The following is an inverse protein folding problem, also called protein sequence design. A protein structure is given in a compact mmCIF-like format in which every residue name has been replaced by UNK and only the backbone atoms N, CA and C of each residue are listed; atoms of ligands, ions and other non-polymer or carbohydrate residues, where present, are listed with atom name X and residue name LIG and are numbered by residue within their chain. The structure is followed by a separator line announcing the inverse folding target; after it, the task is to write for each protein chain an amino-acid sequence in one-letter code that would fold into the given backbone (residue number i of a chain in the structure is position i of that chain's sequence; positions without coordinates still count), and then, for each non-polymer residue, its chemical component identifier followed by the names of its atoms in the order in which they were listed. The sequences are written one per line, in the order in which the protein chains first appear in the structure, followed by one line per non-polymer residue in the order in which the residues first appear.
data_IF_266646689393
#
_entry.id   IF_266646689393
#
_cell.length_a   1.000
_cell.length_b   1.000
_cell.length_c   1.000
_cell.angle_alpha   90.00
_cell.angle_beta   90.00
_cell.angle_gamma   90.00
#
_symmetry.space_group_name_H-M   'P 1'
#
loop_
_entity.id
_entity.type
_entity.pdbx_description
1 polymer ?
#
# COMPACT_ATOMS: atom_id res chain seq x y z
N UNK A 1 2.15 -5.29 -39.58
CA UNK A 1 0.75 -6.09 -39.88
C UNK A 1 0.95 -7.23 -38.67
N UNK A 2 0.32 -7.05 -37.03
CA UNK A 2 0.56 -7.30 -36.21
C UNK A 2 -0.84 -6.59 -35.02
N UNK A 3 -2.38 -7.26 -36.11
CA UNK A 3 -3.37 -7.16 -35.37
C UNK A 3 -3.46 -7.96 -34.40
N UNK A 4 -3.45 -8.49 -33.17
CA UNK A 4 -3.80 -9.47 -32.38
C UNK A 4 -4.87 -8.75 -31.72
N UNK A 5 -5.86 -9.41 -32.20
CA UNK A 5 -7.83 -9.55 -32.34
C UNK A 5 -7.70 -10.28 -30.73
N UNK A 6 -7.60 -9.40 -29.66
CA UNK A 6 -8.30 -9.89 -28.36
C UNK A 6 -9.64 -9.94 -28.90
N UNK A 7 -10.38 -11.47 -29.31
CA UNK A 7 -11.76 -11.42 -29.40
C UNK A 7 -12.13 -12.17 -28.04
N UNK A 8 -12.85 -11.47 -27.45
CA UNK A 8 -13.71 -11.57 -26.05
C UNK A 8 -14.47 -12.79 -26.60
N UNK A 9 -14.40 -14.06 -26.07
CA UNK A 9 -15.60 -15.00 -25.98
C UNK A 9 -16.87 -14.25 -24.66
N UNK A 10 -17.85 -14.62 -25.16
CA UNK A 10 -19.21 -14.18 -24.50
C UNK A 10 -19.10 -14.46 -22.82
N UNK A 11 -19.36 -13.70 -22.15
CA UNK A 11 -19.72 -13.42 -21.07
C UNK A 11 -19.34 -12.36 -19.92
N UNK A 12 -18.91 -11.57 -19.86
CA UNK A 12 -19.38 -10.38 -18.74
C UNK A 12 -20.23 -9.82 -18.71
N UNK A 13 -20.55 -10.43 -17.10
CA UNK A 13 -21.95 -10.35 -16.57
C UNK A 13 -21.26 -8.54 -15.37
N UNK A 14 -22.27 -7.19 -16.30
CA UNK A 14 -21.95 -6.09 -15.45
C UNK A 14 -22.79 -6.56 -14.30
N UNK A 15 -22.19 -6.10 -13.57
CA UNK A 15 -22.30 -5.41 -11.58
C UNK A 15 -22.68 -4.22 -11.47
N UNK A 16 -23.26 -3.40 -11.35
CA UNK A 16 -23.47 -1.94 -11.21
C UNK A 16 -24.08 -2.25 -9.69
N UNK A 17 -23.05 -1.60 -8.88
CA UNK A 17 -23.38 -2.04 -7.65
C UNK A 17 -23.53 0.21 -7.19
N UNK A 18 -24.72 0.03 -7.26
CA UNK A 18 -24.92 1.30 -6.62
C UNK A 18 -25.56 1.70 -5.37
N UNK A 19 -24.52 2.33 -4.16
CA UNK A 19 -24.85 2.52 -3.03
C UNK A 19 -24.93 4.27 -3.03
N UNK A 20 -25.95 4.32 -2.41
CA UNK A 20 -26.38 6.03 -1.69
C UNK A 20 -25.96 6.31 -0.40
N UNK A 21 -25.17 7.15 -0.11
CA UNK A 21 -24.40 7.11 1.43
C UNK A 21 -23.44 8.25 1.14
N UNK A 22 -23.08 9.30 2.49
CA UNK A 22 -22.30 10.36 2.48
C UNK A 22 -20.98 10.37 1.34
N UNK A 23 -20.51 9.63 0.86
CA UNK A 23 -19.28 9.53 -0.15
C UNK A 23 -19.68 9.02 -1.23
N UNK A 24 -19.43 9.11 -2.36
CA UNK A 24 -19.83 8.13 -3.56
C UNK A 24 -18.99 6.61 -3.40
N UNK A 25 -19.45 5.91 -3.55
CA UNK A 25 -19.13 4.71 -3.47
C UNK A 25 -19.50 3.42 -3.13
N UNK A 26 -19.76 2.45 -3.48
CA UNK A 26 -20.16 0.85 -3.49
C UNK A 26 -19.64 0.68 -1.84
N UNK A 27 -20.35 0.54 -0.71
CA UNK A 27 -19.97 -0.30 0.49
C UNK A 27 -20.67 -1.44 0.56
N UNK A 28 -19.63 -2.59 1.00
CA UNK A 28 -19.89 -3.89 1.11
C UNK A 28 -20.39 -4.14 2.66
N UNK A 29 -21.53 -4.76 2.80
CA UNK A 29 -21.83 -4.73 4.42
C UNK A 29 -22.40 -3.20 4.90
N UNK A 30 -22.60 -3.32 6.21
CA UNK A 30 -23.01 -1.71 7.17
C UNK A 30 -21.86 -1.53 8.44
N UNK A 31 -20.75 -2.35 8.32
CA UNK A 31 -19.46 -1.63 9.13
C UNK A 31 -19.09 -0.86 9.09
N UNK A 32 -19.41 -0.43 8.46
CA UNK A 32 -18.87 1.59 8.20
C UNK A 32 -19.01 2.71 9.68
N UNK A 33 -20.33 2.02 10.02
CA UNK A 33 -20.79 2.72 11.87
C UNK A 33 -20.08 2.83 12.83
N UNK A 34 -20.44 3.62 13.39
CA UNK A 34 -19.29 4.19 14.93
C UNK A 34 -19.93 2.38 15.84
N UNK A 35 -19.52 1.32 16.16
CA UNK A 35 -19.88 0.67 17.34
C UNK A 35 -19.99 1.04 18.39
N UNK A 36 -21.15 0.85 19.02
CA UNK A 36 -21.57 1.39 20.12
C UNK A 36 -22.50 2.49 20.35
N UNK A 37 -22.49 2.85 18.90
CA UNK A 37 -23.54 4.55 18.60
C UNK A 37 -25.30 3.43 18.68
N UNK A 38 -26.38 4.30 18.78
CA UNK A 38 -27.64 3.72 18.65
C UNK A 38 -27.62 3.43 17.10
N UNK A 39 -28.01 2.19 17.42
CA UNK A 39 -28.21 1.28 15.84
C UNK A 39 -26.77 0.61 15.31
N UNK A 40 -26.12 0.65 16.10
CA UNK A 40 -24.68 -0.07 15.49
C UNK A 40 -24.28 -0.46 16.49
N UNK A 41 -25.21 -1.50 17.15
CA UNK A 41 -24.14 -2.92 18.12
C UNK A 41 -23.28 -3.56 17.03
N UNK A 42 -22.29 -4.61 18.01
CA UNK A 42 -21.61 -5.69 16.98
C UNK A 42 -22.82 -6.60 16.26
N UNK A 43 -23.77 -6.63 17.00
CA UNK A 43 -24.99 -7.49 16.42
C UNK A 43 -25.86 -7.14 15.86
N UNK A 44 -26.08 -5.76 14.95
CA UNK A 44 -26.21 -4.71 13.71
C UNK A 44 -25.60 -4.67 13.08
N UNK A 45 -24.19 -5.33 12.88
CA UNK A 45 -23.48 -5.28 11.78
C UNK A 45 -23.92 -7.07 10.90
N UNK A 46 -24.35 -6.35 9.92
CA UNK A 46 -24.80 -7.38 7.85
C UNK A 46 -23.31 -7.75 7.65
N UNK A 47 -23.00 -8.56 8.18
CA UNK A 47 -21.54 -9.28 7.21
C UNK A 47 -21.99 -9.61 6.06
N UNK A 48 -21.09 -9.28 4.86
CA UNK A 48 -21.60 -9.10 3.47
C UNK A 48 -20.51 -10.38 3.02
N UNK A 49 -20.45 -11.13 2.35
CA UNK A 49 -19.40 -12.03 1.15
C UNK A 49 -19.31 -10.96 0.19
N UNK A 50 -18.51 -10.13 -0.27
CA UNK A 50 -18.54 -9.98 -2.01
C UNK A 50 -17.71 -11.13 -2.71
N UNK A 51 -18.12 -11.67 -4.14
CA UNK A 51 -17.18 -12.80 -4.49
C UNK A 51 -17.21 -11.86 -5.82
N UNK A 52 -16.49 -11.46 -6.43
CA UNK A 52 -15.61 -11.03 -7.99
C UNK A 52 -15.37 -12.27 -8.53
N UNK A 53 -15.77 -12.95 -9.59
CA UNK A 53 -15.50 -13.92 -10.31
C UNK A 53 -14.35 -13.62 -11.31
N UNK A 54 -13.24 -14.51 -11.77
CA UNK A 54 -12.14 -14.06 -12.55
C UNK A 54 -12.50 -13.33 -13.83
N UNK A 55 -11.67 -12.92 -14.47
CA UNK A 55 -12.06 -12.20 -15.68
C UNK A 55 -13.12 -10.93 -15.71
N UNK A 56 -13.53 -10.26 -14.34
CA UNK A 56 -14.47 -9.56 -13.98
C UNK A 56 -13.58 -7.76 -14.46
N UNK A 57 -14.19 -7.20 -14.48
CA UNK A 57 -14.26 -5.74 -15.35
C UNK A 57 -14.78 -4.83 -14.21
N UNK A 58 -14.31 -4.16 -13.26
CA UNK A 58 -14.83 -3.17 -12.22
C UNK A 58 -14.70 -1.94 -12.75
N UNK A 59 -15.54 -1.13 -12.37
CA UNK A 59 -15.43 0.04 -12.79
C UNK A 59 -15.59 1.22 -11.99
N UNK A 60 -15.26 2.43 -11.55
CA UNK A 60 -15.64 3.19 -10.13
C UNK A 60 -15.44 4.82 -11.79
N UNK A 61 -16.15 5.98 -10.91
CA UNK A 61 -16.27 7.00 -11.22
C UNK A 61 -15.12 7.80 -10.92
N UNK A 62 -14.92 8.91 -10.88
CA UNK A 62 -13.73 9.87 -10.38
C UNK A 62 -13.81 9.82 -8.81
N UNK A 63 -14.89 9.92 -8.05
CA UNK A 63 -15.20 10.11 -6.50
C UNK A 63 -15.70 8.89 -5.98
N UNK A 64 -15.85 7.58 -6.62
CA UNK A 64 -15.94 6.40 -6.31
C UNK A 64 -15.22 5.31 -5.46
N UNK A 65 -15.23 4.51 -4.46
CA UNK A 65 -14.34 3.45 -4.19
C UNK A 65 -15.08 2.92 -3.76
N UNK A 66 -14.55 1.10 -4.00
CA UNK A 66 -14.93 0.21 -3.60
C UNK A 66 -14.83 -0.21 -1.89
N UNK A 67 -15.47 -0.55 -1.55
CA UNK A 67 -15.48 -0.01 0.05
C UNK A 67 -15.65 -1.87 0.72
N UNK A 68 -14.71 -2.28 1.73
CA UNK A 68 -15.26 -3.59 2.07
C UNK A 68 -15.40 -3.15 3.69
N UNK A 69 -16.62 -3.18 4.34
CA UNK A 69 -16.65 -2.30 5.50
C UNK A 69 -16.34 -3.72 6.71
N UNK A 70 -16.09 -3.28 7.90
CA UNK A 70 -16.15 -4.14 9.19
C UNK A 70 -17.53 -5.11 8.88
N UNK A 71 -16.55 -6.46 9.28
CA UNK A 71 -17.20 -7.71 9.34
C UNK A 71 -17.82 -8.45 7.81
N UNK A 72 -17.70 -7.35 6.88
CA UNK A 72 -18.07 -7.93 5.65
C UNK A 72 -16.56 -8.75 5.03
N UNK A 73 -16.41 -9.11 3.81
CA UNK A 73 -15.17 -10.14 3.19
C UNK A 73 -15.50 -9.95 1.89
N UNK A 74 -14.30 -10.13 0.97
CA UNK A 74 -13.87 -10.28 -0.41
C UNK A 74 -13.77 -11.13 -0.96
N UNK A 75 -13.84 -11.71 -1.83
CA UNK A 75 -13.13 -12.85 -2.62
C UNK A 75 -12.64 -12.75 -4.21
N UNK A 76 -12.05 -11.73 -4.50
CA UNK A 76 -11.75 -11.59 -5.43
C UNK A 76 -10.66 -12.05 -6.14
N UNK A 77 -10.55 -13.20 -6.91
CA UNK A 77 -9.74 -14.41 -6.89
C UNK A 77 -9.54 -14.57 -8.62
N UNK A 78 -9.13 -13.84 -9.06
CA UNK A 78 -8.85 -13.68 -10.78
C UNK A 78 -7.43 -14.95 -10.67
N UNK A 79 -7.25 -15.38 -12.04
CA UNK A 79 -6.43 -16.02 -12.40
C UNK A 79 -4.85 -15.34 -13.38
N UNK A 80 -4.27 -16.00 -13.59
CA UNK A 80 -3.04 -15.56 -14.40
C UNK A 80 -3.64 -15.73 -15.95
N UNK A 81 -4.87 -16.01 -16.22
CA UNK A 81 -5.10 -16.00 -17.90
C UNK A 81 -6.25 -14.74 -17.66
N UNK A 82 -7.30 -15.19 -16.59
CA UNK A 82 -8.14 -14.21 -16.60
C UNK A 82 -8.47 -13.45 -14.78
N UNK A 83 -7.97 -12.01 -15.16
CA UNK A 83 -7.08 -11.53 -13.69
C UNK A 83 -8.50 -10.56 -13.47
N UNK A 84 -9.13 -9.94 -12.30
CA UNK A 84 -9.60 -9.28 -11.84
C UNK A 84 -9.25 -7.94 -12.20
N UNK A 85 -9.82 -7.09 -13.33
CA UNK A 85 -9.64 -5.65 -13.27
C UNK A 85 -10.10 -4.89 -12.98
N UNK A 86 -9.53 -3.58 -12.16
CA UNK A 86 -10.44 -2.68 -11.25
C UNK A 86 -9.77 -1.07 -11.86
N UNK A 87 -10.44 -0.25 -12.45
CA UNK A 87 -10.50 0.70 -13.35
C UNK A 87 -10.77 1.84 -13.27
N UNK A 88 -11.15 3.32 -13.24
CA UNK A 88 -12.21 4.04 -14.03
C UNK A 88 -13.22 3.94 -15.38
N UNK A 89 -14.60 4.29 -15.41
CA UNK A 89 -15.07 4.57 -16.61
C UNK A 89 -14.56 5.23 -17.77
N UNK A 90 -13.86 6.35 -17.55
CA UNK A 90 -12.95 7.06 -18.35
C UNK A 90 -11.67 6.00 -19.01
N UNK A 91 -10.85 5.40 -18.40
CA UNK A 91 -10.16 4.42 -19.34
C UNK A 91 -10.92 3.29 -19.99
N UNK A 92 -11.86 2.78 -19.35
CA UNK A 92 -12.74 1.76 -20.39
C UNK A 92 -12.96 2.63 -21.31
N UNK A 93 -13.47 3.85 -21.45
CA UNK A 93 -14.42 4.59 -22.39
C UNK A 93 -13.22 4.96 -23.36
N UNK A 94 -11.93 5.03 -23.07
CA UNK A 94 -10.88 5.32 -23.87
C UNK A 94 -10.35 4.05 -24.96
N UNK A 95 -10.77 2.75 -24.07
CA UNK A 95 -9.92 1.56 -24.84
C UNK A 95 -11.41 0.93 -25.45
N UNK A 96 -12.29 1.71 -25.31
CA UNK A 96 -13.61 1.26 -26.07
C UNK A 96 -13.87 2.35 -27.24
N UNK A 97 -13.13 3.16 -27.25
CA UNK A 97 -12.60 4.25 -28.39
C UNK A 97 -11.64 3.78 -29.31
N UNK A 98 -11.01 2.36 -28.96
CA UNK A 98 -9.99 2.30 -29.59
C UNK A 98 -8.68 3.08 -29.22
N UNK A 99 -8.51 3.73 -28.50
CA UNK A 99 -7.22 4.50 -27.85
C UNK A 99 -6.51 3.01 -26.56
N UNK A 100 -4.99 3.18 -27.42
CA UNK A 100 -4.04 2.61 -26.84
C UNK A 100 -3.29 3.12 -25.62
N UNK A 101 -3.92 4.51 -25.31
CA UNK A 101 -3.71 5.35 -24.62
C UNK A 101 -3.87 5.28 -23.04
N UNK A 102 -3.40 5.88 -22.44
CA UNK A 102 -3.80 5.68 -20.81
C UNK A 102 -4.52 7.40 -20.34
N UNK A 103 -5.58 7.18 -19.65
CA UNK A 103 -6.56 8.78 -19.81
C UNK A 103 -6.08 8.98 -18.25
N UNK A 104 -5.02 8.55 -17.41
CA UNK A 104 -4.70 9.49 -16.17
C UNK A 104 -4.34 8.78 -15.40
N UNK A 105 -4.03 10.01 -14.24
CA UNK A 105 -4.19 9.39 -12.80
C UNK A 105 -5.36 9.36 -12.18
N UNK A 106 -5.76 9.16 -10.79
CA UNK A 106 -7.04 9.47 -10.17
C UNK A 106 -8.04 9.89 -10.75
N UNK A 107 -8.68 8.78 -11.57
CA UNK A 107 -9.97 8.77 -12.17
C UNK A 107 -10.63 7.75 -11.73
N UNK A 108 -10.28 7.36 -10.64
CA UNK A 108 -11.28 6.85 -9.01
C UNK A 108 -11.20 7.10 -8.08
N UNK A 109 -11.83 6.12 -6.92
CA UNK A 109 -10.62 6.17 -5.58
C UNK A 109 -9.80 5.58 -5.41
N UNK A 110 -10.44 4.50 -5.00
CA UNK A 110 -9.50 2.90 -5.37
C UNK A 110 -10.60 1.70 -4.56
N UNK A 111 -9.78 1.17 -3.86
CA UNK A 111 -10.18 -0.07 -3.58
C UNK A 111 -9.96 -0.35 -1.82
N UNK A 112 -10.76 -0.08 -0.76
CA UNK A 112 -10.49 -0.43 0.76
C UNK A 112 -11.65 -1.49 1.46
N UNK A 113 -10.36 -2.06 2.43
CA UNK A 113 -11.10 -2.87 3.21
C UNK A 113 -10.76 -2.01 4.45
N UNK A 114 -11.92 -2.77 5.36
CA UNK A 114 -12.03 -2.04 6.76
C UNK A 114 -12.14 -3.46 7.95
N UNK A 115 -11.40 -3.70 8.34
CA UNK A 115 -11.16 -4.86 9.27
C UNK A 115 -11.48 -4.13 11.19
N UNK A 116 -10.88 -5.41 11.79
CA UNK A 116 -11.03 -5.21 13.22
C UNK A 116 -9.55 -5.68 13.93
N UNK A 117 -8.88 -5.49 13.02
CA UNK A 117 -7.25 -5.55 13.64
C UNK A 117 -6.78 -4.35 14.29
N UNK A 118 -6.01 -4.40 15.81
CA UNK A 118 -5.37 -3.51 16.22
C UNK A 118 -4.76 -2.34 15.45
N UNK A 119 -4.70 -0.97 15.89
CA UNK A 119 -4.40 0.06 15.28
C UNK A 119 -3.71 1.05 17.16
N UNK A 120 -2.67 1.94 16.63
CA UNK A 120 -2.43 2.59 17.82
C UNK A 120 -2.75 4.10 17.71
N UNK A 121 -4.25 3.92 17.09
CA UNK A 121 -5.05 5.49 16.87
C UNK A 121 -6.37 5.19 17.55
N UNK A 122 -6.75 3.42 18.45
CA UNK A 122 -7.83 3.58 19.51
C UNK A 122 -7.71 4.58 20.29
N UNK A 123 -9.00 5.64 20.50
CA UNK A 123 -9.24 6.10 21.63
C UNK A 123 -10.15 5.43 22.42
N UNK A 124 -10.18 4.48 23.17
CA UNK A 124 -11.02 3.81 24.11
C UNK A 124 -11.41 2.59 23.64
N UNK A 125 -12.61 1.79 24.03
CA UNK A 125 -13.18 0.72 23.80
C UNK A 125 -14.62 0.66 23.85
N UNK A 126 -15.60 0.07 22.76
CA UNK A 126 -14.80 -0.26 21.37
C UNK A 126 -14.11 0.72 20.50
N UNK A 127 -13.37 0.06 20.02
CA UNK A 127 -12.24 1.23 18.79
C UNK A 127 -12.76 1.40 17.90
N UNK A 128 -12.98 2.46 17.41
CA UNK A 128 -13.96 3.69 16.67
C UNK A 128 -12.52 3.90 16.27
N UNK A 129 -12.39 3.55 14.93
CA UNK A 129 -11.28 4.92 14.16
C UNK A 129 -11.42 5.46 12.84
N UNK A 130 -12.04 6.72 12.51
CA UNK A 130 -12.68 7.25 11.15
C UNK A 130 -11.43 6.70 10.23
N UNK A 131 -11.67 6.06 9.43
CA UNK A 131 -10.84 5.96 8.11
C UNK A 131 -10.55 7.01 7.06
N UNK A 132 -9.14 7.22 6.75
CA UNK A 132 -9.25 8.35 5.87
C UNK A 132 -10.26 8.15 4.61
N UNK A 133 -10.43 9.57 4.29
CA UNK A 133 -11.72 9.72 3.19
C UNK A 133 -12.97 10.19 3.82
N UNK A 134 -13.35 9.53 5.48
CA UNK A 134 -14.34 9.42 5.75
C UNK A 134 -15.63 8.25 5.48
N UNK A 135 -14.54 7.11 4.65
CA UNK A 135 -15.31 6.14 4.17
C UNK A 135 -16.26 4.87 5.38
N UNK A 136 -16.28 5.33 6.75
CA UNK A 136 -16.62 5.31 7.77
C UNK A 136 -15.06 4.40 8.80
N UNK A 137 -15.92 4.00 9.63
CA UNK A 137 -15.14 3.25 11.42
C UNK A 137 -14.20 2.27 10.80
N UNK A 138 -12.92 1.44 10.91
CA UNK A 138 -12.35 0.48 10.98
C UNK A 138 -11.80 0.45 12.88
N UNK A 139 -10.84 -0.69 12.76
CA UNK A 139 -9.89 -1.49 14.28
C UNK A 139 -10.77 -1.93 14.59
N UNK A 140 -10.31 -2.81 16.15
CA UNK A 140 -11.04 -3.46 16.90
C UNK A 140 -10.02 -3.94 17.42
N UNK A 141 -10.36 -5.21 18.37
CA UNK A 141 -9.32 -5.79 18.96
C UNK A 141 -8.86 -7.55 18.61
N UNK A 142 -9.27 -7.74 17.33
CA UNK A 142 -8.79 -9.02 16.18
C UNK A 142 -8.40 -8.70 15.41
N UNK A 143 -6.39 -9.33 15.62
CA UNK A 143 -5.92 -9.30 14.53
C UNK A 143 -5.18 -10.27 14.25
N UNK A 144 -6.72 -11.33 14.34
CA UNK A 144 -6.69 -12.46 13.59
C UNK A 144 -7.89 -12.23 11.98
N UNK A 145 -8.68 -11.07 12.45
CA UNK A 145 -9.57 -10.48 11.16
C UNK A 145 -9.53 -11.25 10.08
N UNK A 146 -10.61 -11.93 9.43
CA UNK A 146 -10.38 -11.85 7.92
C UNK A 146 -11.59 -11.43 6.84
N UNK A 147 -10.48 -10.05 6.11
CA UNK A 147 -11.65 -9.39 5.09
C UNK A 147 -11.29 -9.90 4.17
N UNK A 148 -10.92 -10.85 3.78
CA UNK A 148 -11.19 -11.81 2.47
C UNK A 148 -9.82 -11.74 2.16
N UNK A 149 -9.65 -12.35 0.47
CA UNK A 149 -9.04 -12.93 -0.45
C UNK A 149 -8.71 -11.87 -1.94
N UNK A 150 -7.70 -11.61 -2.11
CA UNK A 150 -7.25 -10.45 -3.25
C UNK A 150 -6.04 -11.81 -3.71
N UNK A 151 -6.21 -12.07 -5.21
CA UNK A 151 -5.67 -13.01 -6.04
C UNK A 151 -5.79 -12.46 -7.52
N UNK A 152 -4.66 -12.30 -8.09
CA UNK A 152 -4.65 -11.95 -9.59
C UNK A 152 -5.39 -11.09 -10.30
N UNK A 153 -5.84 -10.05 -9.26
CA UNK A 153 -6.04 -8.22 -9.23
C UNK A 153 -4.90 -7.08 -9.61
N UNK A 154 -5.67 -6.74 -10.90
CA UNK A 154 -5.09 -5.24 -11.24
C UNK A 154 -5.73 -3.97 -11.08
N UNK A 155 -5.20 -3.36 -10.15
CA UNK A 155 -5.64 -1.76 -9.40
C UNK A 155 -5.30 -0.75 -10.79
N UNK A 156 -6.17 -0.17 -11.14
CA UNK A 156 -5.45 1.11 -12.19
C UNK A 156 -6.08 2.24 -12.26
N UNK A 157 -5.45 3.28 -12.34
CA UNK A 157 -5.48 5.07 -12.15
C UNK A 157 -6.38 5.10 -10.99
N UNK A 158 -6.51 4.62 -10.25
CA UNK A 158 -6.87 4.99 -8.71
C UNK A 158 -6.53 6.55 -7.71
N UNK A 159 -6.52 6.07 -7.03
CA UNK A 159 -5.49 7.75 -6.05
C UNK A 159 -6.94 8.55 -5.80
N UNK A 160 -7.63 9.22 -6.18
CA UNK A 160 -8.95 9.95 -6.14
C UNK A 160 -9.05 10.74 -4.91
N UNK A 161 -9.06 11.92 -4.82
CA UNK A 161 -9.96 12.84 -3.60
C UNK A 161 -11.70 12.31 -3.62
N UNK A 162 -12.15 11.80 -2.65
CA UNK A 162 -13.55 11.43 -2.58
C UNK A 162 -14.39 12.64 -2.25
N UNK A 163 -14.05 13.40 -1.29
CA UNK A 163 -14.81 14.46 -0.63
C UNK A 163 -14.35 16.05 -1.02
N UNK A 164 -12.95 16.02 -2.16
CA UNK A 164 -12.76 17.65 -2.66
C UNK A 164 -11.79 18.25 -1.26
N UNK A 165 -11.72 17.64 -0.89
CA UNK A 165 -11.27 18.28 0.34
C UNK A 165 -9.73 17.94 0.69
N UNK A 166 -9.28 17.33 -0.28
CA UNK A 166 -8.06 16.35 -0.02
C UNK A 166 -8.33 15.30 0.95
N UNK A 167 -9.14 15.03 0.99
CA UNK A 167 -8.90 13.35 1.83
C UNK A 167 -9.24 12.23 0.58
N UNK A 168 -8.17 12.02 -0.49
CA UNK A 168 -7.51 11.54 -1.22
C UNK A 168 -7.30 9.74 -0.56
N UNK A 169 -7.94 8.75 -1.60
CA UNK A 169 -7.78 7.18 -1.19
C UNK A 169 -6.66 7.03 -2.13
N UNK A 170 -5.96 5.41 -1.66
CA UNK A 170 -5.05 5.32 -2.31
C UNK A 170 -5.28 4.04 -3.60
N UNK A 171 -4.38 3.32 -4.10
CA UNK A 171 -4.76 1.98 -5.07
C UNK A 171 -5.32 1.07 -4.36
N UNK A 172 -4.96 0.85 -3.03
CA UNK A 172 -5.07 -0.37 -2.29
C UNK A 172 -4.93 0.04 -0.70
N UNK A 173 -5.95 0.37 -0.34
CA UNK A 173 -5.90 0.45 1.47
C UNK A 173 -6.31 -0.59 1.91
N UNK A 174 -5.88 -1.31 3.23
CA UNK A 174 -5.75 -1.67 4.33
C UNK A 174 -6.11 -1.03 5.62
N UNK A 175 -7.21 -0.66 6.08
CA UNK A 175 -7.64 -0.45 7.07
C UNK A 175 -7.75 -1.21 8.33
N UNK A 176 -6.92 -1.80 8.86
CA UNK A 176 -7.05 -2.51 10.14
C UNK A 176 -7.17 -3.74 10.16
N UNK A 177 -7.08 -4.34 8.99
CA UNK A 177 -7.21 -5.84 8.02
C UNK A 177 -6.24 -6.74 9.07
N UNK A 178 -6.79 -8.09 9.30
CA UNK A 178 -6.46 -9.20 10.18
C UNK A 178 -5.80 -10.08 9.09
N UNK A 179 -4.60 -10.83 10.44
CA UNK A 179 -4.19 -11.98 9.62
C UNK A 179 -4.14 -12.92 9.02
N UNK A 180 -5.82 -12.87 9.26
CA UNK A 180 -7.04 -13.34 8.14
C UNK A 180 -6.95 -13.21 6.71
N UNK A 181 -6.82 -12.06 6.55
CA UNK A 181 -6.61 -11.69 4.96
C UNK A 181 -5.51 -11.87 4.75
N UNK A 182 -5.65 -12.03 3.06
CA UNK A 182 -4.69 -12.49 2.11
C UNK A 182 -4.66 -12.02 0.75
N UNK A 183 -3.34 -11.29 0.40
CA UNK A 183 -3.88 -10.39 -0.91
C UNK A 183 -2.35 -11.17 -1.96
N UNK A 184 -2.47 -11.75 -2.65
CA UNK A 184 -0.99 -12.33 -3.78
C UNK A 184 -1.46 -12.52 -5.09
N UNK A 185 -0.25 -12.01 -6.05
CA UNK A 185 -0.28 -11.69 -7.28
C UNK A 185 -1.11 -10.39 -7.42
N UNK A 186 -1.08 -9.16 -6.83
CA UNK A 186 -2.03 -7.91 -7.08
C UNK A 186 -0.70 -6.87 -8.03
N UNK A 187 -1.59 -6.04 -8.82
CA UNK A 187 -0.66 -4.87 -9.60
C UNK A 187 -1.69 -3.72 -8.80
N UNK A 188 -0.90 -2.56 -8.56
CA UNK A 188 -1.68 -1.29 -8.41
C UNK A 188 -0.56 -0.79 -9.41
N UNK A 189 -1.00 -0.15 -10.33
CA UNK A 189 -0.28 0.84 -11.74
C UNK A 189 -1.21 2.56 -11.75
N UNK A 190 0.04 3.04 -11.78
CA UNK A 190 -0.94 4.84 -12.03
C UNK A 190 -1.50 5.05 -11.41
N UNK A 191 -1.34 4.97 -9.76
CA UNK A 191 -2.19 5.59 -8.81
C UNK A 191 -2.07 7.00 -9.06
N UNK A 192 -3.00 8.66 -8.68
CA UNK A 192 -2.63 9.53 -8.38
C UNK A 192 -1.81 9.78 -6.54
N UNK A 193 -2.23 8.72 -5.86
CA UNK A 193 -1.76 8.46 -4.53
C UNK A 193 -1.38 7.33 -4.35
N UNK A 194 -1.02 6.32 -3.20
CA UNK A 194 0.06 5.63 -2.80
C UNK A 194 -1.03 4.51 -3.83
N UNK A 195 0.34 3.61 -3.94
CA UNK A 195 -0.17 2.24 -4.52
C UNK A 195 -0.59 1.64 -4.08
N UNK A 196 -0.15 1.10 -2.68
CA UNK A 196 -0.61 0.02 -1.25
C UNK A 196 -0.37 1.02 -0.21
N UNK A 197 -1.28 1.02 0.53
CA UNK A 197 -1.00 1.84 2.58
C UNK A 197 -1.79 0.77 2.91
N UNK A 198 -1.26 0.96 4.46
CA UNK A 198 -1.69 -0.38 5.58
C UNK A 198 -1.97 0.84 6.90
N UNK A 199 -3.06 1.01 7.32
CA UNK A 199 -3.64 1.83 8.36
C UNK A 199 -3.72 0.93 9.37
N UNK A 200 -2.65 0.64 10.24
CA UNK A 200 -2.60 -0.24 11.40
C UNK A 200 -2.68 -1.41 10.39
N UNK A 201 -2.93 -2.57 10.93
CA UNK A 201 -2.98 -4.08 10.07
C UNK A 201 -1.83 -5.17 10.57
N UNK A 202 -2.36 -6.14 9.79
CA UNK A 202 -1.64 -7.42 10.55
C UNK A 202 -2.09 -8.46 9.24
N UNK A 203 -2.03 -8.21 8.00
CA UNK A 203 -2.79 -9.11 7.29
C UNK A 203 -0.98 -9.14 5.82
N UNK A 204 -1.27 -10.21 4.98
CA UNK A 204 0.40 -10.36 4.76
C UNK A 204 -0.15 -10.36 2.99
N UNK A 205 0.48 -9.65 2.19
CA UNK A 205 0.66 -9.95 1.02
C UNK A 205 1.93 -10.40 0.04
N UNK A 206 1.70 -11.21 -0.83
CA UNK A 206 2.51 -11.41 -1.27
C UNK A 206 2.85 -11.44 -3.17
N UNK A 207 3.75 -11.36 -4.40
CA UNK A 207 3.98 -10.89 -5.80
C UNK A 207 2.95 -9.64 -5.92
N UNK A 208 3.83 -8.93 -5.74
CA UNK A 208 3.20 -7.78 -5.79
C UNK A 208 3.80 -6.88 -6.67
N UNK A 209 2.81 -5.71 -7.74
CA UNK A 209 3.88 -5.21 -8.44
C UNK A 209 3.58 -3.61 -8.35
N UNK A 210 3.75 -2.44 -8.02
CA UNK A 210 3.81 -1.22 -7.74
C UNK A 210 4.03 -0.06 -9.10
N UNK A 211 3.61 0.22 -10.02
CA UNK A 211 4.19 0.97 -10.87
C UNK A 211 3.56 1.60 -11.51
N UNK A 212 4.29 3.39 -11.64
CA UNK A 212 4.15 4.67 -12.29
C UNK A 212 3.23 4.97 -11.46
N UNK A 213 2.87 4.85 -9.55
CA UNK A 213 2.04 5.78 -8.91
C UNK A 213 3.17 7.01 -8.80
N UNK A 214 2.45 8.28 -8.56
CA UNK A 214 2.87 9.36 -8.29
C UNK A 214 2.84 9.98 -6.66
N UNK A 215 2.74 9.03 -5.99
CA UNK A 215 3.00 9.22 -4.64
C UNK A 215 3.57 8.13 -4.01
N UNK A 216 3.23 7.62 -2.66
CA UNK A 216 4.53 6.36 -1.92
C UNK A 216 4.13 5.30 -2.73
N UNK A 217 4.67 4.41 -3.31
CA UNK A 217 4.19 3.12 -3.64
C UNK A 217 3.82 1.97 -2.80
N UNK A 218 4.54 1.70 -1.78
CA UNK A 218 4.08 0.89 -0.14
C UNK A 218 4.32 1.46 0.69
N UNK A 219 3.36 2.29 1.23
CA UNK A 219 3.09 2.57 2.58
C UNK A 219 2.49 1.91 4.10
N UNK A 220 2.91 2.25 5.20
CA UNK A 220 2.38 2.19 5.94
C UNK A 220 2.65 2.84 6.83
N UNK A 221 1.23 3.10 8.39
CA UNK A 221 1.64 3.43 9.42
C UNK A 221 0.36 3.36 10.75
N UNK A 222 0.06 4.04 11.62
CA UNK A 222 -0.72 3.18 12.44
C UNK A 222 -1.01 2.08 13.41
N UNK A 223 0.54 1.43 13.22
CA UNK A 223 0.85 0.23 14.01
C UNK A 223 1.07 -0.96 12.94
N UNK A 224 0.89 -0.56 11.84
CA UNK A 224 1.39 -2.08 10.73
C UNK A 224 2.22 -3.54 10.88
N UNK A 225 1.83 -4.24 11.57
CA UNK A 225 2.47 -5.39 12.01
C UNK A 225 2.51 -6.76 10.96
N UNK A 226 1.34 -6.81 10.23
CA UNK A 226 2.31 -7.62 8.98
C UNK A 226 3.16 -7.80 8.20
N UNK A 227 2.96 -8.16 7.13
CA UNK A 227 3.99 -8.14 6.34
C UNK A 227 3.52 -8.29 4.43
N UNK A 228 4.93 -8.37 3.49
CA UNK A 228 5.36 -8.78 2.12
C UNK A 228 6.50 -9.21 1.69
N UNK A 229 5.84 -10.23 0.58
CA UNK A 229 7.14 -10.55 -0.17
C UNK A 229 7.13 -10.83 -1.51
N UNK A 230 8.12 -10.71 -2.06
CA UNK A 230 8.28 -10.72 -3.76
C UNK A 230 7.85 -9.22 -4.22
N UNK A 231 7.92 -8.47 -3.82
CA UNK A 231 7.59 -6.70 -4.46
C UNK A 231 8.48 -6.56 -5.80
N UNK A 232 8.04 -5.76 -6.42
CA UNK A 232 8.35 -4.95 -7.44
C UNK A 232 8.03 -3.55 -7.47
N UNK A 233 8.83 -2.72 -7.50
CA UNK A 233 8.64 -1.45 -7.48
C UNK A 233 9.20 -0.50 -8.43
N UNK A 234 8.25 0.51 -9.31
CA UNK A 234 8.63 0.87 -10.40
C UNK A 234 8.26 2.32 -10.14
N UNK A 235 8.89 3.13 -9.44
CA UNK A 235 7.99 4.34 -9.10
C UNK A 235 7.28 5.12 -10.60
N UNK A 236 6.30 6.52 -10.34
CA UNK A 236 6.56 7.44 -11.66
C UNK A 236 8.17 7.82 -12.23
N UNK A 237 7.94 8.28 -13.24
CA UNK A 237 9.19 8.85 -14.21
C UNK A 237 8.64 10.24 -14.14
N UNK A 238 7.56 11.53 -13.89
CA UNK A 238 6.85 12.36 -13.97
C UNK A 238 6.73 12.75 -12.90
N UNK A 239 6.70 12.02 -11.27
CA UNK A 239 5.82 11.78 -10.39
C UNK A 239 6.46 11.46 -9.15
N UNK A 240 6.05 11.07 -8.00
CA UNK A 240 6.42 10.27 -7.18
C UNK A 240 7.02 10.95 -5.82
N UNK A 241 6.69 9.98 -4.56
CA UNK A 241 7.67 10.41 -3.50
C UNK A 241 8.61 9.86 -2.99
N UNK A 242 8.80 8.39 -2.35
CA UNK A 242 9.13 7.70 -1.71
C UNK A 242 8.59 6.45 -2.11
N UNK A 243 9.37 5.02 -2.64
CA UNK A 243 8.93 3.93 -2.80
C UNK A 243 8.60 2.89 -2.18
N UNK A 244 8.77 3.59 -0.69
CA UNK A 244 8.51 3.23 0.60
C UNK A 244 8.50 4.25 1.52
N UNK A 245 7.23 4.51 2.03
CA UNK A 245 6.92 6.03 3.38
C UNK A 245 6.81 5.21 4.60
N UNK A 246 6.84 4.66 5.72
CA UNK A 246 6.60 4.50 6.84
C UNK A 246 6.77 4.69 8.24
N UNK A 247 5.61 4.96 8.86
CA UNK A 247 5.43 5.92 9.86
C UNK A 247 5.08 4.40 11.08
N UNK A 248 4.81 4.94 12.50
CA UNK A 248 4.37 4.09 13.68
C UNK A 248 2.99 5.21 13.77
N UNK A 249 3.63 6.56 14.35
CA UNK A 249 2.51 7.26 14.63
C UNK A 249 3.03 8.98 14.71
N UNK A 250 2.09 9.58 14.12
CA UNK A 250 2.92 11.21 13.48
C UNK A 250 3.05 12.00 14.89
N UNK A 251 2.14 11.62 16.27
CA UNK A 251 2.04 12.90 17.05
C UNK A 251 2.62 12.11 18.09
N UNK A 252 2.91 10.74 18.39
CA UNK A 252 3.68 9.91 19.29
C UNK A 252 4.17 8.27 18.95
N UNK A 253 5.49 9.09 18.20
CA UNK A 253 6.11 8.40 17.79
C UNK A 253 6.19 6.31 18.45
N UNK A 254 6.43 6.58 19.68
CA UNK A 254 6.63 5.32 20.49
C UNK A 254 5.06 4.82 20.68
N UNK A 255 4.10 5.29 20.23
CA UNK A 255 2.67 4.55 20.27
C UNK A 255 2.44 3.12 20.10
N UNK A 256 1.74 2.54 20.76
CA UNK A 256 1.61 0.55 21.08
C UNK A 256 0.13 0.33 20.21
N UNK A 257 -0.37 -0.25 19.30
CA UNK A 257 1.02 -1.10 19.29
C UNK A 257 2.11 -0.69 17.88
N UNK A 258 3.40 -0.60 17.89
CA UNK A 258 4.22 0.08 17.02
C UNK A 258 4.19 -1.13 15.45
N UNK A 259 4.35 -0.07 14.86
CA UNK A 259 4.36 -0.57 13.23
C UNK A 259 6.03 -1.16 13.34
N UNK A 260 5.91 -2.68 12.56
CA UNK A 260 7.17 -3.41 12.90
C UNK A 260 7.10 -4.43 11.81
N UNK A 261 6.27 -4.24 10.46
CA UNK A 261 6.21 -5.30 9.62
C UNK A 261 7.59 -6.27 9.32
N UNK A 262 7.18 -7.28 8.38
CA UNK A 262 8.09 -8.49 8.09
C UNK A 262 8.52 -8.28 6.20
N UNK A 263 8.88 -7.73 5.81
CA UNK A 263 9.12 -7.37 4.21
C UNK A 263 10.58 -8.15 3.54
N UNK A 264 10.28 -8.90 2.76
CA UNK A 264 10.97 -9.84 1.83
C UNK A 264 11.25 -9.75 0.49
N UNK A 265 12.40 -9.59 -0.19
CA UNK A 265 12.75 -9.74 -1.54
C UNK A 265 12.25 -8.82 -2.27
N UNK A 266 12.47 -7.26 -2.13
CA UNK A 266 12.17 -6.24 -2.63
C UNK A 266 13.20 -5.61 -4.12
N UNK A 267 12.43 -5.37 -5.21
CA UNK A 267 13.15 -4.61 -5.97
C UNK A 267 12.51 -3.23 -6.03
N UNK A 268 13.13 -2.63 -6.26
CA UNK A 268 12.46 -1.28 -5.97
C UNK A 268 13.53 0.12 -6.96
N UNK A 269 13.07 0.49 -7.77
CA UNK A 269 13.34 1.18 -9.13
C UNK A 269 12.49 2.49 -9.13
N UNK A 270 13.38 3.58 -9.13
CA UNK A 270 13.26 5.03 -9.12
C UNK A 270 12.52 4.67 -10.68
N UNK A 271 11.42 5.48 -11.23
CA UNK A 271 11.12 5.85 -12.43
C UNK A 271 11.91 6.88 -13.83
N UNK A 272 12.60 7.86 -12.81
CA UNK A 272 13.13 8.67 -13.07
C UNK A 272 14.60 8.14 -12.66
N UNK A 273 15.76 9.00 -13.64
CA UNK A 273 17.20 9.75 -12.96
C UNK A 273 17.45 11.03 -12.52
N UNK A 274 16.43 12.07 -12.76
CA UNK A 274 16.45 13.62 -12.57
C UNK A 274 15.23 13.89 -11.28
N UNK A 275 15.27 15.13 -11.22
CA UNK A 275 14.75 15.37 -10.26
C UNK A 275 13.45 15.17 -9.60
N UNK A 276 12.80 14.19 -10.48
CA UNK A 276 11.28 13.61 -9.96
C UNK A 276 11.95 12.25 -9.16
N UNK A 277 13.06 11.46 -9.18
CA UNK A 277 13.96 10.25 -8.48
C UNK A 277 13.39 10.16 -7.01
N UNK A 278 13.13 11.24 -6.29
CA UNK A 278 12.52 11.05 -5.07
C UNK A 278 13.64 10.56 -4.17
N UNK A 279 12.81 9.93 -3.07
CA UNK A 279 13.83 9.03 -1.90
C UNK A 279 13.19 7.49 -2.48
N UNK A 280 13.89 6.40 -1.87
CA UNK A 280 13.88 4.98 -1.79
C UNK A 280 13.00 4.40 -1.19
N UNK A 281 13.55 4.37 0.42
CA UNK A 281 12.81 3.85 1.29
C UNK A 281 13.12 4.73 2.59
N UNK A 282 11.75 5.79 3.44
CA UNK A 282 11.78 6.51 4.04
C UNK A 282 11.24 6.00 5.62
N UNK A 283 11.88 5.25 6.52
CA UNK A 283 11.52 5.01 7.58
C UNK A 283 11.57 5.82 8.82
N UNK A 284 10.60 6.61 9.24
CA UNK A 284 10.13 7.64 9.89
C UNK A 284 8.80 7.55 11.26
N UNK A 285 9.00 8.78 12.21
CA UNK A 285 7.95 8.49 12.76
C UNK A 285 7.45 7.36 13.83
N UNK A 286 8.58 6.50 14.34
CA UNK A 286 8.93 5.71 15.43
C UNK A 286 8.58 4.69 14.73
N UNK A 287 8.33 4.11 12.98
CA UNK A 287 8.31 2.82 12.76
C UNK A 287 9.69 2.43 13.07
N UNK A 288 9.37 0.45 12.74
CA UNK A 288 10.17 -0.28 12.93
C UNK A 288 10.55 -0.98 11.31
N UNK A 289 10.90 -1.71 10.96
CA UNK A 289 10.66 -3.21 9.60
C UNK A 289 11.84 -4.18 10.17
N UNK A 290 11.59 -5.24 9.67
CA UNK A 290 12.61 -6.55 9.38
C UNK A 290 12.79 -6.28 7.82
N UNK A 291 13.46 -6.17 7.39
CA UNK A 291 13.87 -5.53 5.84
C UNK A 291 14.96 -6.72 5.20
N UNK A 292 15.05 -7.98 4.30
CA UNK A 292 15.52 -8.75 3.78
C UNK A 292 15.39 -9.12 2.35
N UNK A 293 16.27 -9.16 1.73
CA UNK A 293 16.66 -9.22 0.29
C UNK A 293 16.36 -8.17 -0.05
N UNK A 294 16.75 -6.61 0.43
CA UNK A 294 16.12 -5.55 -0.47
C UNK A 294 17.31 -5.17 -2.03
N UNK A 295 16.80 -4.70 -2.90
CA UNK A 295 17.12 -3.80 -3.93
C UNK A 295 16.55 -2.64 -4.16
N UNK A 296 17.37 -1.36 -4.06
CA UNK A 296 17.17 -0.46 -4.56
C UNK A 296 18.18 0.79 -5.30
N UNK A 297 17.33 0.87 -6.68
CA UNK A 297 18.18 1.83 -7.34
C UNK A 297 17.71 3.17 -7.85
N UNK A 298 18.99 3.66 -8.27
CA UNK A 298 18.26 4.67 -9.19
C UNK A 298 17.16 6.07 -8.74
N UNK A 299 17.41 5.93 -7.45
CA UNK A 299 16.45 7.12 -6.73
C UNK A 299 17.86 8.20 -6.31
N UNK A 300 17.30 9.66 -6.20
CA UNK A 300 18.22 10.77 -6.38
C UNK A 300 18.69 11.22 -4.98
N UNK A 301 17.76 11.36 -3.86
CA UNK A 301 17.93 11.75 -2.75
C UNK A 301 18.42 10.50 -1.76
N UNK A 302 17.86 9.49 -1.51
CA UNK A 302 18.43 8.30 -0.54
C UNK A 302 18.41 6.72 -1.59
N UNK A 303 18.65 6.34 -0.98
CA UNK A 303 18.26 5.12 -0.91
C UNK A 303 17.35 4.43 0.24
N UNK A 304 17.83 4.83 1.25
CA UNK A 304 17.16 4.19 2.68
C UNK A 304 17.57 5.87 3.31
N UNK A 305 16.58 6.09 4.12
CA UNK A 305 16.50 7.38 5.13
C UNK A 305 15.99 6.73 6.62
N UNK A 306 16.00 7.16 7.49
CA UNK A 306 15.86 6.47 8.88
C UNK A 306 15.51 8.10 9.63
N UNK A 307 14.52 8.17 9.93
CA UNK A 307 14.18 9.83 10.12
C UNK A 307 13.59 9.86 11.66
N UNK A 308 13.99 10.72 12.96
CA UNK A 308 14.40 10.62 14.50
C UNK A 308 14.75 9.70 15.35
N UNK A 309 14.11 10.08 16.44
CA UNK A 309 15.41 9.09 17.21
C UNK A 309 14.43 7.99 17.95
N UNK A 310 13.00 7.62 17.43
CA UNK A 310 12.45 6.73 18.19
C UNK A 310 12.44 5.84 17.02
N UNK A 311 12.37 5.68 15.90
CA UNK A 311 12.95 5.25 14.81
C UNK A 311 14.23 4.82 14.72
N UNK A 312 14.97 5.43 15.01
CA UNK A 312 16.40 5.21 14.63
C UNK A 312 16.89 4.13 15.91
N UNK A 313 16.66 4.54 17.61
CA UNK A 313 16.53 3.81 18.52
C UNK A 313 16.10 1.52 18.23
N UNK A 314 15.15 1.78 17.18
CA UNK A 314 14.95 0.44 16.86
C UNK A 314 16.37 -0.01 15.85
N UNK A 315 16.58 0.16 14.91
CA UNK A 315 17.77 0.33 14.50
C UNK A 315 19.20 -0.03 14.79
N UNK A 316 19.09 -1.28 16.09
CA UNK A 316 20.40 -1.41 16.61
C UNK A 316 21.62 -1.24 15.91
N UNK A 317 22.88 -1.70 16.02
CA UNK A 317 24.31 -2.25 15.39
C UNK A 317 24.38 -2.91 14.67
N UNK A 318 23.00 -3.87 14.89
CA UNK A 318 22.96 -5.25 13.65
C UNK A 318 21.56 -4.39 12.60
N UNK A 319 21.78 -3.78 11.32
CA UNK A 319 21.44 -2.96 10.81
C UNK A 319 20.54 -3.89 9.66
N UNK A 320 19.19 -3.82 9.26
CA UNK A 320 18.49 -3.91 8.51
C UNK A 320 19.36 -5.04 6.94
N UNK A 321 18.92 -6.20 6.85
CA UNK A 321 19.85 -7.10 5.33
C UNK A 321 19.98 -6.23 4.11
N UNK A 322 19.62 -4.97 3.99
CA UNK A 322 19.53 -4.52 2.34
C UNK A 322 20.88 -4.82 1.84
N UNK A 323 20.48 -5.80 1.03
CA UNK A 323 21.63 -6.55 0.37
C UNK A 323 22.24 -5.93 -1.18
N UNK A 324 21.74 -4.59 -1.57
CA UNK A 324 22.60 -3.92 -2.27
C UNK A 324 21.12 -2.25 -2.39
N UNK A 325 22.31 -1.06 -2.34
CA UNK A 325 21.81 0.14 -2.40
C UNK A 325 22.76 0.27 -3.56
N UNK A 326 22.26 0.64 -4.83
CA UNK A 326 23.17 1.51 -6.06
C UNK A 326 22.83 2.74 -6.06
N UNK A 327 23.51 3.64 -6.21
CA UNK A 327 23.51 5.07 -6.98
C UNK A 327 23.44 5.92 -5.72
N UNK A 328 22.62 5.71 -4.39
CA UNK A 328 22.40 6.63 -3.67
C UNK A 328 22.85 6.78 -1.97
N UNK A 329 23.09 7.50 -1.28
CA UNK A 329 23.26 7.82 -0.02
C UNK A 329 22.69 7.03 0.95
N UNK A 330 22.85 6.47 2.08
CA UNK A 330 22.17 6.02 3.24
C UNK A 330 22.03 7.10 4.20
N UNK A 331 21.41 7.73 4.26
CA UNK A 331 20.78 9.07 5.30
C UNK A 331 20.61 8.05 6.66
N UNK A 332 21.02 8.86 7.79
CA UNK A 332 21.08 8.38 8.99
C UNK A 332 21.06 9.96 9.87
N UNK A 333 19.79 10.22 10.60
CA UNK A 333 19.23 11.53 10.85
C UNK A 333 19.68 11.50 12.45
N UNK A 334 20.80 10.66 12.76
CA UNK A 334 20.92 10.70 14.34
C UNK A 334 22.71 10.74 14.37
N UNK A 335 23.55 11.48 14.45
CA UNK A 335 25.00 11.77 14.82
C UNK A 335 25.76 10.61 14.73
N UNK A 336 25.40 9.87 13.51
CA UNK A 336 26.20 8.58 13.36
C UNK A 336 26.80 8.81 11.59
N UNK A 337 27.99 8.80 11.42
CA UNK A 337 28.68 9.50 10.20
C UNK A 337 28.36 7.95 9.32
N UNK A 338 27.74 7.46 8.41
CA UNK A 338 27.48 7.17 7.19
C UNK A 338 29.02 7.49 5.97
N UNK A 339 29.69 6.35 5.67
CA UNK A 339 30.95 6.35 4.94
C UNK A 339 30.16 5.64 3.36
N UNK A 340 30.32 6.50 2.42
CA UNK A 340 29.77 5.81 0.93
C UNK A 340 30.43 4.67 0.38
N UNK A 341 29.59 4.13 0.21
CA UNK A 341 30.02 2.01 -0.32
C UNK A 341 30.04 2.25 -1.82
N UNK A 342 31.39 2.59 -2.05
CA UNK A 342 32.15 2.51 -2.94
C UNK A 342 32.92 0.81 -3.63
N UNK A 343 32.39 0.46 -4.69
CA UNK A 343 32.48 -0.99 -5.74
C UNK A 343 34.08 -1.05 -5.75
N UNK A 344 35.08 -1.59 -5.38
CA UNK A 344 36.35 -1.52 -6.18
C UNK A 344 36.18 -1.91 -7.73
N UNK A 345 36.94 -1.25 -8.60
CA UNK A 345 36.25 -1.81 -9.76
C UNK A 345 37.39 -3.20 -9.69
N UNK A 346 36.47 -4.12 -10.41
CA UNK A 346 37.02 -5.76 -10.37
C UNK A 346 36.66 -7.03 -9.69
N UNK A 347 36.02 -6.64 -8.80
CA UNK A 347 35.83 -8.02 -7.33
C UNK A 347 34.49 -8.69 -7.95
N UNK A 348 34.67 -10.15 -8.19
CA UNK A 348 33.47 -10.99 -8.48
C UNK A 348 32.61 -11.34 -7.15
N UNK A 349 32.97 -11.12 -6.05
CA UNK A 349 32.76 -11.60 -4.79
C UNK A 349 31.34 -10.84 -4.10
N UNK A 350 29.96 -11.46 -4.12
CA UNK A 350 29.14 -10.41 -3.44
C UNK A 350 30.10 -9.38 -2.09
N UNK A 351 29.79 -8.38 -1.89
CA UNK A 351 30.06 -7.31 -0.95
C UNK A 351 29.59 -7.75 0.13
N UNK A 352 30.62 -7.95 1.39
CA UNK A 352 30.66 -8.17 2.32
C UNK A 352 30.60 -6.80 3.18
N UNK A 353 29.89 -6.70 3.59
CA UNK A 353 30.03 -5.28 4.37
C UNK A 353 30.58 -5.66 6.06
N UNK A 354 31.50 -4.71 6.14
CA UNK A 354 32.60 -4.62 7.38
C UNK A 354 32.40 -2.95 7.84
N UNK A 355 32.02 -2.65 9.43
CA UNK A 355 31.89 -1.30 9.91
C UNK A 355 33.06 -1.68 10.73
N UNK A 356 33.58 -0.40 11.16
CA UNK A 356 34.60 -0.68 12.35
C UNK A 356 33.56 0.92 13.66
N UNK A 357 33.50 0.57 14.42
CA UNK A 357 33.41 1.92 15.53
C UNK A 357 34.64 2.28 15.88
N UNK A 358 34.85 3.67 15.14
CA UNK A 358 35.85 4.47 16.33
C UNK A 358 35.28 5.47 17.49
N UNK A 359 35.09 4.62 18.55
CA UNK A 359 35.15 5.48 19.92
C UNK A 359 36.33 6.54 19.71
N UNK A 360 35.86 7.88 19.71
CA UNK A 360 36.81 9.08 20.03
C UNK A 360 36.70 9.10 21.74
N UNK A 361 37.85 9.19 22.75
CA UNK A 361 37.48 9.29 23.85
C UNK A 361 37.34 11.23 24.28
N UNK A 362 36.85 11.11 25.39
CA UNK A 362 36.43 12.29 25.81
C UNK A 362 36.30 13.74 25.26
#
# INVERSE_FOLDING_TARGET
ALRNRWRYPHGCRRQHLIGSRRVPGTYIGNGECEIGSAGCAPTDVVSVSLVIEAGTLVLGDASEALIITRGSTIAANGTATDPIVMTSVDQFTAWVAGSNGDSGRGEWAGLALLGYAQTNQCVGSPCNVNAEGNIGFYAGDDDNDDSGSLSYVVILHAGNDIDGLGNELNGLTFFGTGSGTTSSYVQVHKGLDDGVEHFGATDFMDHVVLTDNADDSFDWGQGYRGGAQFVVIKQASDAGDKAIEADNDENANDAAPRSLPVLANFTIMSGDTGPAAGGGVLLRRGTGAHLYNFVVVDFRDNCLDVDQSATAALFGTDSPSMARCCTAQMGLHSKTTVTTLQRPPGSTVAPTIVWSTRTSPA
#
